data_IF_318091448386
#
_entry.id   IF_318091448386
#
_cell.length_a   1.000
_cell.length_b   1.000
_cell.length_c   1.000
_cell.angle_alpha   90.00
_cell.angle_beta   90.00
_cell.angle_gamma   90.00
#
_symmetry.space_group_name_H-M   'P 1'
#
loop_
_entity.id
_entity.type
_entity.pdbx_description
1 polymer ?
#
# COMPACT_ATOMS: atom_id res chain seq x y z
N UNK A 1 32.77 -17.35 -4.66
CA UNK A 1 31.89 -16.94 -3.49
C UNK A 1 32.10 -15.24 -3.96
N UNK A 2 32.86 -14.74 -4.57
CA UNK A 2 32.93 -13.30 -5.06
C UNK A 2 31.77 -12.74 -5.87
N UNK A 3 31.61 -13.77 -6.80
CA UNK A 3 30.07 -13.48 -7.58
C UNK A 3 28.91 -13.40 -7.38
N UNK A 4 28.65 -14.39 -6.50
CA UNK A 4 27.29 -13.88 -5.53
C UNK A 4 27.00 -12.85 -4.79
N UNK A 5 28.44 -12.32 -4.30
CA UNK A 5 27.97 -11.20 -3.68
C UNK A 5 27.56 -9.74 -4.24
N UNK A 6 28.12 -9.91 -5.20
CA UNK A 6 28.05 -8.09 -6.02
C UNK A 6 26.26 -8.61 -6.42
N UNK A 7 26.08 -9.72 -7.04
CA UNK A 7 24.61 -10.12 -7.57
C UNK A 7 23.11 -9.21 -6.31
N UNK A 8 23.71 -9.80 -4.90
CA UNK A 8 22.86 -9.41 -3.78
C UNK A 8 22.43 -8.26 -3.86
N UNK A 9 23.24 -6.84 -3.82
CA UNK A 9 23.24 -5.01 -4.13
C UNK A 9 22.33 -5.32 -5.42
N UNK A 10 22.70 -5.76 -6.64
CA UNK A 10 21.74 -5.52 -7.87
C UNK A 10 20.11 -6.07 -7.35
N UNK A 11 19.97 -7.46 -6.82
CA UNK A 11 18.85 -8.02 -6.77
C UNK A 11 18.12 -6.76 -5.66
N UNK A 12 18.89 -6.74 -4.60
CA UNK A 12 18.29 -5.42 -3.55
C UNK A 12 17.45 -4.29 -4.50
N UNK A 13 18.30 -3.53 -4.98
CA UNK A 13 18.37 -2.09 -5.71
C UNK A 13 16.93 -2.29 -6.75
N UNK A 14 17.49 -3.67 -7.64
CA UNK A 14 16.74 -3.53 -8.81
C UNK A 14 15.31 -4.08 -8.31
N UNK A 15 14.86 -5.00 -7.36
CA UNK A 15 13.35 -4.81 -6.76
C UNK A 15 13.06 -4.06 -6.55
N UNK A 16 13.97 -2.96 -5.67
CA UNK A 16 12.87 -1.85 -5.29
C UNK A 16 12.75 -0.90 -6.36
N UNK A 17 13.74 -0.88 -7.32
CA UNK A 17 13.15 0.35 -8.52
C UNK A 17 12.30 -0.33 -9.01
N UNK A 18 12.35 -1.99 -9.62
CA UNK A 18 10.99 -2.11 -9.93
C UNK A 18 9.22 -2.41 -9.29
N UNK A 19 9.90 -2.57 -8.22
CA UNK A 19 8.83 -1.86 -7.26
C UNK A 19 8.03 -0.55 -7.09
N UNK A 20 8.93 0.05 -7.22
CA UNK A 20 8.48 1.52 -7.25
C UNK A 20 8.15 2.17 -8.40
N UNK A 21 8.60 1.55 -9.46
CA UNK A 21 8.05 1.95 -11.24
C UNK A 21 6.64 1.71 -11.38
N UNK A 22 6.23 -0.20 -10.27
CA UNK A 22 4.53 -0.77 -10.24
C UNK A 22 3.75 0.36 -9.25
N UNK A 23 4.61 0.73 -8.72
CA UNK A 23 3.28 1.20 -7.55
C UNK A 23 3.15 2.87 -8.46
N UNK A 24 4.52 3.44 -8.89
CA UNK A 24 4.35 4.48 -9.24
C UNK A 24 3.21 4.97 -10.47
N UNK A 25 2.96 3.81 -10.95
CA UNK A 25 1.64 3.33 -12.40
C UNK A 25 0.56 3.23 -11.79
N UNK A 26 0.30 2.43 -10.60
CA UNK A 26 -0.55 2.59 -9.70
C UNK A 26 -1.33 3.84 -8.93
N UNK A 27 -0.39 4.56 -8.65
CA UNK A 27 -0.28 5.73 -7.63
C UNK A 27 -0.91 7.13 -8.70
N UNK A 28 -0.32 6.79 -10.29
CA UNK A 28 -0.47 7.65 -10.94
C UNK A 28 -2.27 7.47 -11.69
N UNK A 29 -2.27 6.29 -11.61
CA UNK A 29 -4.22 5.65 -11.84
C UNK A 29 -4.86 6.08 -11.08
N UNK A 30 -4.41 5.79 -9.82
CA UNK A 30 -5.27 6.56 -8.12
C UNK A 30 -5.78 8.23 -8.20
N UNK A 31 -4.62 8.80 -8.50
CA UNK A 31 -4.22 10.25 -8.28
C UNK A 31 -5.65 10.31 -9.36
N UNK A 32 -5.17 10.04 -10.88
CA UNK A 32 -6.00 10.57 -11.89
C UNK A 32 -7.73 10.31 -11.42
N UNK A 33 -7.96 9.36 -10.80
CA UNK A 33 -9.15 8.71 -10.21
C UNK A 33 -9.91 10.30 -9.35
N UNK A 34 -8.55 10.42 -8.26
CA UNK A 34 -9.13 11.60 -7.30
C UNK A 34 -9.86 12.69 -7.76
N UNK A 35 -8.62 13.07 -9.42
CA UNK A 35 -9.03 14.26 -9.59
C UNK A 35 -10.27 14.13 -10.68
N UNK A 36 -10.63 12.98 -11.24
CA UNK A 36 -12.05 12.93 -11.75
C UNK A 36 -12.98 12.97 -11.07
N UNK A 37 -13.11 12.25 -9.79
CA UNK A 37 -14.16 12.17 -8.80
C UNK A 37 -14.28 13.49 -8.22
N UNK A 38 -13.26 14.30 -8.10
CA UNK A 38 -13.27 15.50 -7.16
C UNK A 38 -13.98 16.55 -8.49
N UNK A 39 -13.74 16.17 -9.71
CA UNK A 39 -14.06 17.24 -10.32
C UNK A 39 -15.89 17.03 -10.72
N UNK A 40 -16.40 15.27 -10.49
CA UNK A 40 -17.75 15.23 -10.36
C UNK A 40 -18.54 15.37 -9.17
N UNK A 41 -17.64 15.62 -7.94
CA UNK A 41 -17.96 15.99 -6.99
C UNK A 41 -18.66 17.64 -6.96
N UNK A 42 -17.47 18.44 -7.42
CA UNK A 42 -17.69 19.77 -7.62
C UNK A 42 -19.03 20.47 -8.42
N UNK A 43 -19.28 19.54 -10.10
CA UNK A 43 -20.36 19.44 -10.87
C UNK A 43 -21.61 19.03 -10.16
N UNK A 44 -21.84 17.91 -9.92
CA UNK A 44 -22.81 17.63 -8.67
C UNK A 44 -23.74 18.52 -7.79
N UNK A 45 -22.40 18.70 -6.90
CA UNK A 45 -22.96 19.99 -5.83
C UNK A 45 -21.78 20.84 -5.76
N UNK A 46 -22.35 22.02 -7.11
CA UNK A 46 -21.88 23.19 -6.57
C UNK A 46 -21.71 24.19 -5.31
N UNK A 47 -22.51 24.11 -4.27
CA UNK A 47 -22.80 24.45 -3.23
C UNK A 47 -22.11 24.59 -2.23
N UNK A 48 -21.01 23.31 -2.46
CA UNK A 48 -20.53 22.53 -1.51
C UNK A 48 -18.69 23.43 -1.22
N UNK A 49 -18.71 24.08 -0.16
CA UNK A 49 -17.31 24.42 0.13
C UNK A 49 -16.21 23.83 0.32
N UNK A 50 -15.01 24.17 0.50
CA UNK A 50 -13.36 23.24 0.31
C UNK A 50 -14.12 22.36 1.49
N UNK A 51 -13.89 23.19 3.04
CA UNK A 51 -14.51 22.88 4.07
C UNK A 51 -15.41 21.56 4.11
N UNK A 52 -16.55 21.81 3.68
CA UNK A 52 -17.43 20.59 3.19
C UNK A 52 -17.28 19.63 2.74
N UNK A 53 -16.69 19.54 1.32
CA UNK A 53 -16.05 18.89 0.61
C UNK A 53 -14.58 17.85 0.99
N UNK A 54 -13.73 18.61 2.50
CA UNK A 54 -13.01 17.81 3.21
C UNK A 54 -13.42 17.13 4.04
N UNK A 55 -14.55 17.40 4.46
CA UNK A 55 -15.58 16.94 5.56
C UNK A 55 -16.93 15.58 5.15
N UNK A 56 -17.31 15.62 3.81
CA UNK A 56 -17.55 14.68 2.81
C UNK A 56 -16.68 13.78 2.99
N UNK A 57 -15.81 13.98 2.49
CA UNK A 57 -14.74 13.24 2.22
C UNK A 57 -14.06 12.52 3.59
N UNK A 58 -13.86 12.95 4.41
CA UNK A 58 -13.88 12.10 5.92
C UNK A 58 -14.66 11.59 5.95
N UNK A 59 -16.34 12.00 6.61
CA UNK A 59 -17.13 11.10 6.28
C UNK A 59 -17.49 9.79 5.62
N UNK A 60 -17.25 9.65 4.60
CA UNK A 60 -16.86 8.61 3.08
C UNK A 60 -16.32 7.70 3.78
N UNK A 61 -15.07 8.15 3.90
CA UNK A 61 -14.08 7.19 4.46
C UNK A 61 -14.33 6.42 5.70
N UNK A 62 -15.10 7.43 6.54
CA UNK A 62 -14.96 6.95 7.93
C UNK A 62 -16.79 6.09 8.09
N UNK A 63 -17.74 6.11 6.86
CA UNK A 63 -18.62 5.05 6.92
C UNK A 63 -17.68 3.70 5.92
N UNK A 64 -17.20 3.94 5.14
CA UNK A 64 -16.65 2.66 4.38
C UNK A 64 -15.76 1.78 5.31
N UNK A 65 -15.12 2.51 6.56
CA UNK A 65 -13.95 2.02 7.72
C UNK A 65 -15.39 1.58 8.88
N UNK A 66 -16.53 1.78 8.97
CA UNK A 66 -17.24 1.17 9.88
C UNK A 66 -18.14 -0.26 9.32
N UNK A 67 -17.98 0.19 8.00
CA UNK A 67 -19.34 -0.69 7.31
C UNK A 67 -18.61 -1.87 6.42
N UNK A 68 -17.66 -2.06 5.94
CA UNK A 68 -16.95 -1.95 4.56
C UNK A 68 -16.11 -3.20 5.11
N UNK A 69 -14.67 -2.33 6.42
CA UNK A 69 -14.15 -3.23 6.68
C UNK A 69 -14.80 -3.97 7.78
N UNK A 70 -14.10 -5.26 8.47
CA UNK A 70 -14.47 -5.88 9.59
C UNK A 70 -13.75 -5.87 10.81
N UNK A 71 -14.36 -6.06 11.67
CA UNK A 71 -13.90 -5.89 13.31
C UNK A 71 -11.89 -5.88 13.11
N UNK A 72 -11.56 -7.10 12.85
CA UNK A 72 -10.14 -7.28 12.50
C UNK A 72 -9.35 -6.50 11.49
N UNK A 73 -9.74 -6.40 10.46
CA UNK A 73 -9.34 -5.48 9.67
C UNK A 73 -9.41 -4.03 10.00
N UNK A 74 -9.75 -3.76 10.61
CA UNK A 74 -9.86 -2.39 11.46
C UNK A 74 -8.32 -2.01 12.62
N UNK A 75 -8.39 -3.47 13.22
CA UNK A 75 -7.51 -3.01 14.29
C UNK A 75 -5.93 -3.71 13.46
N UNK A 76 -6.02 -4.71 12.76
CA UNK A 76 -4.94 -4.97 12.15
C UNK A 76 -3.78 -4.06 11.10
N UNK A 77 -5.36 -3.35 10.26
CA UNK A 77 -4.06 -2.23 9.32
C UNK A 77 -3.32 -1.57 10.25
N UNK A 78 -3.78 -0.88 11.33
CA UNK A 78 -3.15 0.26 11.89
C UNK A 78 -1.93 -0.15 12.45
N UNK A 79 -2.01 -1.95 13.14
CA UNK A 79 -0.75 -2.73 13.62
C UNK A 79 0.46 -2.80 12.39
N UNK A 80 -0.11 -3.22 11.27
CA UNK A 80 0.87 -3.33 10.00
C UNK A 80 1.04 -1.96 9.56
N UNK A 81 0.42 -0.66 9.69
CA UNK A 81 0.98 0.14 9.63
C UNK A 81 2.25 0.99 11.19
N UNK A 82 2.02 0.30 11.72
CA UNK A 82 3.12 0.65 12.70
C UNK A 82 4.12 -0.20 12.56
N UNK A 83 4.12 -1.64 12.33
CA UNK A 83 5.13 -2.82 12.10
C UNK A 83 6.08 -1.75 10.78
N UNK A 84 5.37 -1.46 9.96
CA UNK A 84 6.39 -0.54 8.91
C UNK A 84 6.86 0.67 9.28
N UNK A 85 6.41 1.22 10.11
CA UNK A 85 7.72 2.42 10.77
C UNK A 85 8.53 2.02 11.26
N UNK A 86 8.00 0.86 11.94
CA UNK A 86 9.33 0.43 13.13
C UNK A 86 9.84 -0.05 12.29
N UNK A 87 10.00 -0.81 10.76
CA UNK A 87 10.91 -1.66 9.95
C UNK A 87 11.74 -0.48 9.44
N UNK A 88 10.86 0.67 9.00
CA UNK A 88 11.72 1.94 8.54
C UNK A 88 12.92 2.49 9.37
N UNK A 89 12.38 2.62 10.34
CA UNK A 89 13.31 3.03 11.44
C UNK A 89 14.73 1.92 11.83
N UNK A 90 14.24 0.72 12.28
CA UNK A 90 15.31 -0.63 11.96
C UNK A 90 16.51 -0.51 10.80
N UNK A 91 15.87 -0.28 10.04
CA UNK A 91 16.63 0.36 8.56
C UNK A 91 17.68 1.29 8.19
N UNK A 92 16.88 2.21 9.25
CA UNK A 92 17.84 3.87 8.77
C UNK A 92 19.31 3.28 10.00
N UNK A 93 18.66 2.60 11.25
CA UNK A 93 19.58 2.19 12.07
C UNK A 93 20.79 1.93 11.84
N UNK A 94 20.47 0.53 10.44
CA UNK A 94 21.00 -0.50 10.12
C UNK A 94 22.27 0.61 8.99
N UNK A 95 21.71 1.10 8.78
CA UNK A 95 22.23 2.20 7.49
C UNK A 95 23.40 2.87 8.43
N UNK A 96 23.00 3.54 9.08
CA UNK A 96 24.18 5.41 10.45
C UNK A 96 24.83 3.49 10.79
N UNK A 97 24.79 2.28 10.95
CA UNK A 97 25.94 1.78 11.86
C UNK A 97 26.74 1.02 10.37
N UNK A 98 26.31 0.59 9.18
CA UNK A 98 27.54 0.42 8.25
C UNK A 98 28.19 1.42 8.17
N UNK A 99 27.55 3.07 7.98
CA UNK A 99 28.23 4.08 7.45
C UNK A 99 29.10 4.30 8.73
N UNK A 100 29.52 3.87 10.16
CA UNK A 100 30.52 4.26 11.14
C UNK A 100 30.86 2.40 11.37
N UNK A 101 31.07 1.91 10.63
CA UNK A 101 31.73 0.99 10.69
C UNK A 101 31.70 0.06 12.13
N UNK A 102 30.44 0.11 12.92
CA UNK A 102 30.46 -0.10 14.12
C UNK A 102 29.84 -1.84 14.03
N UNK A 103 30.10 -2.50 13.28
CA UNK A 103 29.61 -4.04 13.29
C UNK A 103 30.09 -4.17 11.77
N UNK A 104 30.02 -5.67 12.29
CA UNK A 104 30.31 -7.04 10.95
C UNK A 104 29.34 -7.40 10.28
N UNK A 105 28.27 -7.60 11.03
CA UNK A 105 27.17 -8.23 10.13
C UNK A 105 25.87 -7.88 9.95
N UNK A 106 26.33 -6.05 9.39
CA UNK A 106 25.06 -5.45 8.73
C UNK A 106 24.25 -5.81 7.61
N UNK A 107 24.93 -6.38 6.88
CA UNK A 107 23.87 -7.47 5.79
C UNK A 107 22.73 -8.33 6.11
N UNK A 108 23.17 -8.94 7.23
CA UNK A 108 22.02 -9.81 7.77
C UNK A 108 21.22 -8.89 8.10
N UNK A 109 21.14 -8.02 8.75
CA UNK A 109 20.15 -7.09 9.51
C UNK A 109 19.57 -6.57 8.40
N UNK A 110 19.93 -5.52 7.47
CA UNK A 110 19.47 -5.12 6.51
C UNK A 110 18.64 -6.11 5.63
N UNK A 111 19.08 -7.06 5.28
CA UNK A 111 18.42 -8.03 4.51
C UNK A 111 16.61 -8.24 5.12
N UNK A 112 17.21 -8.59 6.67
CA UNK A 112 15.71 -8.61 7.76
C UNK A 112 14.75 -8.01 7.93
N UNK A 113 15.42 -6.36 7.84
CA UNK A 113 14.29 -4.99 7.74
C UNK A 113 13.64 -4.63 6.55
N UNK A 114 14.56 -5.26 5.27
CA UNK A 114 13.47 -5.08 4.05
C UNK A 114 12.41 -6.35 3.57
N UNK A 115 12.58 -7.05 4.19
CA UNK A 115 11.69 -8.44 4.37
C UNK A 115 10.64 -8.03 5.53
N UNK A 116 10.50 -7.91 6.73
CA UNK A 116 9.43 -6.95 7.60
C UNK A 116 9.14 -5.72 6.74
N UNK A 117 9.83 -5.24 6.06
CA UNK A 117 9.28 -3.64 5.42
C UNK A 117 7.93 -4.05 4.01
N UNK A 118 8.54 -5.32 3.67
CA UNK A 118 7.65 -5.70 2.71
C UNK A 118 6.73 -6.84 2.91
N UNK A 119 6.72 -7.34 4.34
CA UNK A 119 5.90 -7.91 4.85
C UNK A 119 4.85 -7.23 5.39
N UNK A 120 5.08 -6.21 5.94
CA UNK A 120 3.89 -5.63 6.46
C UNK A 120 3.45 -4.36 5.44
N UNK A 121 3.57 -4.06 4.49
CA UNK A 121 3.44 -3.91 3.20
C UNK A 121 2.00 -4.99 2.39
N UNK A 122 2.60 -5.59 1.94
CA UNK A 122 1.94 -6.70 1.53
C UNK A 122 0.42 -7.17 2.76
N UNK A 123 0.83 -7.68 4.14
CA UNK A 123 -0.12 -7.66 4.79
C UNK A 123 -1.35 -6.79 4.83
N UNK A 124 -1.05 -4.95 4.72
CA UNK A 124 -1.50 -4.21 5.03
C UNK A 124 -2.64 -3.80 3.55
N UNK A 125 -1.81 -4.49 2.10
CA UNK A 125 -2.77 -4.37 1.10
C UNK A 125 -3.67 -5.50 1.34
N UNK A 126 -3.31 -6.80 1.25
CA UNK A 126 -4.03 -8.03 1.42
C UNK A 126 -5.63 -7.62 2.24
N UNK A 127 -5.22 -7.04 3.43
CA UNK A 127 -6.30 -6.56 4.30
C UNK A 127 -7.25 -5.40 3.57
N UNK A 128 -6.51 -4.54 2.56
CA UNK A 128 -7.58 -3.17 2.16
C UNK A 128 -8.74 -3.58 1.38
N UNK A 129 -9.73 -3.18 1.31
CA UNK A 129 -11.20 -3.76 0.32
C UNK A 129 -10.46 -3.35 -1.19
N UNK A 130 -10.23 -4.42 -2.04
CA UNK A 130 -10.36 -3.68 -3.24
C UNK A 130 -11.17 -2.73 -4.33
N UNK A 131 -10.71 -1.39 -4.55
CA UNK A 131 -11.81 -0.63 -5.06
C UNK A 131 -13.03 -1.08 -6.27
N UNK A 132 -13.29 -2.28 -6.39
CA UNK A 132 -14.02 -2.75 -7.13
C UNK A 132 -15.42 -3.03 -5.86
N UNK A 133 -14.89 -3.71 -5.29
CA UNK A 133 -15.59 -3.88 -3.34
C UNK A 133 -16.06 -2.67 -3.03
N UNK A 134 -15.33 -1.31 -2.68
CA UNK A 134 -15.79 -0.28 -2.58
C UNK A 134 -16.80 0.44 -3.53
N UNK A 135 -16.60 0.28 -4.74
CA UNK A 135 -17.77 0.65 -5.53
C UNK A 135 -18.96 0.36 -5.52
N UNK A 136 -18.60 -1.02 -5.26
CA UNK A 136 -19.97 -2.14 -5.50
C UNK A 136 -20.83 -1.54 -4.18
N UNK A 137 -20.13 -1.19 -2.88
CA UNK A 137 -20.40 -1.32 -1.44
C UNK A 137 -21.06 0.18 -1.92
N UNK A 138 -20.43 1.54 -2.58
CA UNK A 138 -21.16 2.61 -2.29
C UNK A 138 -22.47 2.67 -3.87
N UNK A 139 -22.39 1.64 -4.44
CA UNK A 139 -23.46 1.44 -5.52
C UNK A 139 -24.27 1.31 -4.39
N UNK A 140 -24.28 -0.14 -3.86
CA UNK A 140 -25.80 -0.80 -2.17
C UNK A 140 -26.32 0.08 -1.93
N UNK A 141 -25.48 1.26 -0.98
CA UNK A 141 -25.96 2.17 -0.11
C UNK A 141 -26.61 3.11 -0.85
N UNK A 142 -26.13 4.02 -2.26
CA UNK A 142 -27.09 4.87 -2.93
C UNK A 142 -28.15 4.07 -3.23
N UNK A 143 -28.53 2.71 -4.19
CA UNK A 143 -29.60 2.16 -3.91
C UNK A 143 -30.52 2.18 -2.56
N UNK A 144 -30.22 1.76 -1.69
CA UNK A 144 -30.90 2.22 -0.05
C UNK A 144 -31.10 3.49 -0.24
N UNK A 145 -29.94 4.20 -0.21
CA UNK A 145 -30.56 5.46 0.68
C UNK A 145 -30.28 6.70 -0.28
N UNK A 146 -32.00 6.62 -1.24
CA UNK A 146 -32.08 7.46 -2.36
C UNK A 146 -31.29 8.93 -2.05
N UNK A 147 -31.62 9.16 -1.19
CA UNK A 147 -31.47 11.17 -0.60
C UNK A 147 -30.09 11.46 -0.65
N UNK A 148 -29.03 10.54 -0.36
CA UNK A 148 -27.55 10.61 -1.24
C UNK A 148 -27.16 11.64 0.21
N UNK A 149 -27.19 11.32 1.23
CA UNK A 149 -27.15 12.74 2.39
C UNK A 149 -25.76 12.83 2.28
N UNK A 150 -24.70 11.62 2.69
CA UNK A 150 -23.08 12.15 1.67
C UNK A 150 -22.83 12.60 1.09
N UNK A 151 -23.62 12.78 -0.30
CA UNK A 151 -23.09 12.84 -1.59
C UNK A 151 -22.16 12.13 -2.68
N UNK A 152 -22.46 10.70 -2.34
CA UNK A 152 -21.74 9.40 -2.57
C UNK A 152 -21.98 9.99 -4.18
N UNK A 153 -20.49 10.02 -4.84
CA UNK A 153 -20.15 9.86 -6.42
C UNK A 153 -19.91 8.35 -6.48
N UNK A 154 -20.54 7.14 -7.70
CA UNK A 154 -19.73 6.00 -7.55
C UNK A 154 -18.50 5.99 -8.94
N UNK A 155 -18.07 5.38 -9.08
CA UNK A 155 -16.76 5.30 -10.47
C UNK A 155 -17.53 4.31 -11.48
N UNK A 156 -17.79 4.43 -12.65
CA UNK A 156 -17.83 3.38 -13.84
C UNK A 156 -17.12 2.49 -13.56
N UNK A 157 -18.20 1.36 -13.54
CA UNK A 157 -17.76 -0.19 -13.23
C UNK A 157 -16.42 -0.22 -14.49
N UNK A 158 -16.01 -0.13 -15.32
CA UNK A 158 -14.98 -0.36 -16.48
C UNK A 158 -13.66 0.64 -15.51
N UNK A 159 -13.44 1.38 -15.47
CA UNK A 159 -12.98 2.52 -14.04
C UNK A 159 -12.32 1.73 -13.35
N UNK A 160 -13.48 1.17 -12.83
CA UNK A 160 -13.30 0.17 -10.85
C UNK A 160 -12.36 -1.15 -11.48
N UNK A 161 -12.65 -1.82 -12.72
CA UNK A 161 -12.14 -2.91 -13.26
C UNK A 161 -10.50 -2.57 -13.46
N UNK A 162 -10.42 -1.45 -14.43
CA UNK A 162 -9.45 -1.03 -14.57
C UNK A 162 -8.09 -0.95 -13.43
N UNK A 163 -8.71 -0.02 -12.04
CA UNK A 163 -8.20 0.76 -10.79
C UNK A 163 -7.38 -1.13 -10.08
N UNK A 164 -8.69 -2.07 -10.22
CA UNK A 164 -8.66 -2.95 -9.12
C UNK A 164 -7.47 -4.41 -10.00
N UNK A 165 -7.48 -4.50 -11.62
CA UNK A 165 -6.82 -5.22 -12.13
C UNK A 165 -4.94 -4.54 -11.69
N UNK A 166 -5.16 -2.69 -12.45
CA UNK A 166 -3.38 -2.43 -11.45
C UNK A 166 -3.31 -2.64 -10.17
N UNK A 167 -4.29 -2.70 -9.68
CA UNK A 167 -3.97 -3.10 -7.74
C UNK A 167 -3.19 -4.52 -7.63
N UNK A 168 -4.21 -5.09 -8.60
CA UNK A 168 -3.87 -6.75 -8.31
C UNK A 168 -2.43 -7.09 -8.99
N UNK A 169 -2.06 -6.78 -10.11
CA UNK A 169 -0.59 -6.58 -10.49
C UNK A 169 0.61 -6.20 -9.51
N UNK A 170 0.06 -4.73 -8.97
CA UNK A 170 0.86 -4.27 -7.93
C UNK A 170 1.31 -5.32 -6.63
N UNK A 171 0.05 -5.94 -6.57
CA UNK A 171 -0.23 -6.74 -5.01
C UNK A 171 0.81 -8.42 -5.53
N UNK A 172 0.54 -8.65 -6.61
CA UNK A 172 1.46 -10.05 -7.09
C UNK A 172 2.67 -9.66 -6.94
N UNK A 173 3.17 -8.30 -7.62
CA UNK A 173 4.50 -7.86 -7.35
C UNK A 173 5.30 -7.57 -6.13
N UNK A 174 4.61 -6.99 -5.34
CA UNK A 174 4.85 -7.00 -3.94
C UNK A 174 4.73 -8.52 -3.36
N UNK A 175 4.05 -9.29 -3.54
CA UNK A 175 4.30 -10.84 -3.26
C UNK A 175 5.36 -11.81 -3.60
N UNK A 176 6.00 -11.68 -4.45
CA UNK A 176 6.81 -12.15 -5.42
C UNK A 176 8.13 -10.92 -4.57
N UNK A 177 8.34 -10.14 -4.69
CA UNK A 177 9.67 -9.38 -3.88
C UNK A 177 9.61 -9.54 -2.61
N UNK A 178 8.05 -9.79 -1.73
CA UNK A 178 8.23 -10.02 0.10
C UNK A 178 9.26 -11.79 -0.06
N UNK A 179 8.95 -12.30 -0.94
CA UNK A 179 9.14 -13.50 -1.06
C UNK A 179 10.98 -13.87 -1.25
N UNK A 180 11.50 -13.13 -1.74
CA UNK A 180 12.73 -13.20 -2.18
C UNK A 180 13.42 -12.15 -1.01
N UNK A 181 13.15 -11.58 -0.50
CA UNK A 181 13.86 -11.20 1.17
C UNK A 181 13.68 -11.72 1.79
N UNK A 182 12.35 -12.64 1.98
CA UNK A 182 12.39 -14.44 3.08
C UNK A 182 13.34 -14.52 2.53
N UNK A 183 13.83 -15.29 1.63
CA UNK A 183 14.49 -16.23 0.77
C UNK A 183 16.08 -15.30 0.92
N UNK A 184 16.24 -14.24 0.68
CA UNK A 184 17.80 -13.88 1.44
C UNK A 184 17.52 -13.87 2.73
N UNK A 185 16.70 -13.58 3.20
CA UNK A 185 17.26 -13.53 4.77
C UNK A 185 17.41 -14.74 5.61
N UNK A 186 16.49 -15.68 4.85
CA UNK A 186 17.21 -16.96 5.47
C UNK A 186 18.55 -17.55 4.75
N UNK A 187 19.05 -17.11 3.49
CA UNK A 187 20.30 -17.36 2.96
C UNK A 187 21.44 -16.74 4.01
N UNK A 188 21.35 -15.30 4.29
CA UNK A 188 22.21 -14.71 5.11
C UNK A 188 22.00 -15.32 6.38
N UNK A 189 21.21 -15.87 7.24
CA UNK A 189 21.09 -16.71 8.59
C UNK A 189 21.02 -17.86 8.55
N UNK A 190 21.53 -18.45 7.39
CA UNK A 190 22.41 -19.61 7.27
C UNK A 190 23.65 -19.85 6.81
N UNK A 191 24.07 -18.84 6.12
CA UNK A 191 25.51 -19.16 5.49
C UNK A 191 26.33 -18.14 6.21
N UNK A 192 26.08 -17.23 6.70
CA UNK A 192 26.88 -16.17 7.33
C UNK A 192 26.96 -16.29 8.64
N UNK A 193 27.21 -17.42 9.02
CA UNK A 193 27.12 -18.38 10.31
C UNK A 193 28.54 -19.36 9.71
#
# INVERSE_FOLDING_TARGET
>A
MVTFSIFIPIILIGSMVIYALFISKYRKIISQSRKDRAKLVRESFPNLSPKDIKYRNASVNLYLRWYLYSPAQRILIPIFGLGLLAAIVGLIIQVIKLFNHLNGDNLKLIAFYFFLLFLFLLLAQLLTPRFENQNHFLKKFLEENPSNDLRVIVCEEDYAKKVTKAKTISDIFLGFVTIVYLLLTIYFWYFSL
#
